data_IF_419918293457
#
_entry.id   IF_419918293457
#
_cell.length_a   1.000
_cell.length_b   1.000
_cell.length_c   1.000
_cell.angle_alpha   90.00
_cell.angle_beta   90.00
_cell.angle_gamma   90.00
#
_symmetry.space_group_name_H-M   'P 1'
#
loop_
_entity.id
_entity.type
_entity.pdbx_description
1 polymer ?
#
# COMPACT_ATOMS: atom_id res chain seq x y z
N UNK A 1 19.15 16.87 -22.90
CA UNK A 1 17.93 17.91 -22.33
C UNK A 1 18.12 19.13 -23.54
N UNK A 2 17.43 18.71 -25.05
CA UNK A 2 17.94 19.96 -25.84
C UNK A 2 16.68 19.19 -27.06
N UNK A 3 15.45 18.56 -26.67
CA UNK A 3 14.88 17.99 -27.40
C UNK A 3 13.40 18.46 -27.48
N UNK A 4 13.11 19.82 -26.58
CA UNK A 4 11.86 20.55 -26.79
C UNK A 4 11.85 21.99 -26.90
N UNK A 5 11.93 22.09 -27.65
CA UNK A 5 12.20 23.50 -28.40
C UNK A 5 12.67 23.55 -29.88
N UNK A 6 11.15 22.84 -30.42
CA UNK A 6 11.09 22.82 -32.01
C UNK A 6 9.43 22.75 -32.31
N UNK A 7 8.51 23.09 -31.51
CA UNK A 7 7.36 22.85 -31.68
C UNK A 7 6.41 24.18 -31.07
N UNK A 8 6.84 25.39 -31.00
CA UNK A 8 6.13 27.07 -30.73
C UNK A 8 6.84 27.70 -31.97
N UNK A 9 5.88 27.48 -32.86
CA UNK A 9 5.24 28.59 -33.96
C UNK A 9 3.82 28.82 -34.14
N UNK A 10 3.51 29.37 -33.23
CA UNK A 10 2.67 30.45 -33.49
C UNK A 10 2.47 31.05 -35.10
N UNK A 11 0.97 30.42 -35.20
CA UNK A 11 0.04 30.82 -36.31
C UNK A 11 -0.44 32.13 -36.19
N UNK A 12 0.02 33.07 -36.16
CA UNK A 12 -0.76 34.42 -36.77
C UNK A 12 -1.08 34.80 -38.21
N UNK A 13 -2.74 34.84 -38.04
CA UNK A 13 -3.58 35.53 -38.84
C UNK A 13 -2.13 36.04 -40.18
N UNK A 14 -2.93 35.58 -41.95
CA UNK A 14 -2.80 36.23 -43.01
C UNK A 14 -4.19 36.32 -43.73
N UNK A 15 -5.06 37.14 -44.13
CA UNK A 15 -6.40 37.31 -44.87
C UNK A 15 -6.16 36.54 -46.09
N UNK A 16 -7.23 35.72 -46.43
CA UNK A 16 -7.90 35.29 -47.89
C UNK A 16 -6.52 35.12 -49.14
N UNK A 17 -6.43 33.99 -49.43
CA UNK A 17 -6.56 33.05 -50.88
C UNK A 17 -7.52 32.78 -51.24
N UNK A 18 -8.71 32.39 -52.16
CA UNK A 18 -9.74 31.27 -51.90
C UNK A 18 -8.90 30.48 -53.43
N UNK A 19 -8.80 29.30 -52.54
CA UNK A 19 -8.14 28.50 -54.31
C UNK A 19 -8.61 27.13 -53.28
N UNK A 20 -9.98 26.48 -53.47
CA UNK A 20 -10.23 25.18 -54.06
C UNK A 20 -9.47 24.23 -52.40
N UNK A 21 -9.67 24.08 -51.88
CA UNK A 21 -10.12 23.27 -50.72
C UNK A 21 -10.44 22.18 -50.85
N UNK A 22 -9.29 21.28 -51.72
CA UNK A 22 -9.75 19.84 -51.95
C UNK A 22 -9.99 19.44 -50.36
N UNK A 23 -10.81 18.97 -49.92
CA UNK A 23 -10.95 18.42 -48.35
C UNK A 23 -10.07 17.12 -48.28
N UNK A 24 -8.69 17.65 -47.40
CA UNK A 24 -8.54 16.48 -47.20
C UNK A 24 -9.11 15.60 -45.71
N UNK A 25 -9.27 14.19 -46.12
CA UNK A 25 -10.13 13.80 -45.24
C UNK A 25 -9.47 13.31 -43.96
N UNK A 26 -8.59 14.15 -43.42
CA UNK A 26 -7.78 13.43 -41.98
C UNK A 26 -8.25 14.32 -41.16
N UNK A 27 -9.21 13.97 -40.28
CA UNK A 27 -9.74 14.59 -38.96
C UNK A 27 -8.01 14.82 -38.41
N UNK A 28 -7.67 16.09 -38.23
CA UNK A 28 -6.28 16.60 -37.28
C UNK A 28 -6.94 16.45 -35.60
N UNK A 29 -6.67 15.35 -35.28
CA UNK A 29 -6.97 15.19 -33.59
C UNK A 29 -6.19 16.00 -32.87
N UNK A 30 -6.54 16.88 -32.45
CA UNK A 30 -5.60 18.33 -31.79
C UNK A 30 -5.66 17.53 -30.64
N UNK A 31 -4.92 16.89 -29.82
CA UNK A 31 -5.23 16.93 -28.29
C UNK A 31 -4.58 17.94 -27.44
N UNK A 32 -4.85 18.50 -26.46
CA UNK A 32 -4.82 19.55 -25.36
C UNK A 32 -3.33 19.09 -24.46
N UNK A 33 -2.12 20.21 -24.30
CA UNK A 33 -1.75 19.86 -23.29
C UNK A 33 -1.78 18.88 -22.16
N UNK A 34 -3.27 19.25 -21.47
CA UNK A 34 -3.99 18.72 -20.83
C UNK A 34 -4.52 17.37 -20.88
N UNK A 35 -4.76 16.81 -21.99
CA UNK A 35 -5.36 15.57 -22.56
C UNK A 35 -3.38 14.66 -22.40
N UNK A 36 -2.51 15.15 -22.84
CA UNK A 36 -1.61 14.61 -22.98
C UNK A 36 -0.46 14.07 -21.43
N UNK A 37 -0.85 15.19 -20.33
CA UNK A 37 -0.41 14.84 -18.99
C UNK A 37 -1.04 13.68 -18.31
N UNK A 38 -2.88 13.93 -18.38
CA UNK A 38 -3.49 13.31 -17.90
C UNK A 38 -3.32 11.60 -18.52
N UNK A 39 -3.19 11.41 -19.95
CA UNK A 39 -2.86 9.94 -19.91
C UNK A 39 -1.68 9.72 -19.77
N UNK A 40 -0.73 10.89 -19.61
CA UNK A 40 0.88 10.06 -19.09
C UNK A 40 0.60 9.68 -17.53
N UNK A 41 -0.28 10.50 -16.79
CA UNK A 41 -0.19 10.55 -15.44
C UNK A 41 -1.01 8.83 -15.26
N UNK A 42 -2.34 8.85 -16.12
CA UNK A 42 -3.08 7.24 -16.25
C UNK A 42 -1.76 6.36 -16.33
N UNK A 43 -1.11 6.06 -17.42
CA UNK A 43 -0.50 5.07 -17.73
C UNK A 43 0.83 4.95 -17.24
N UNK A 44 1.45 6.67 -16.06
CA UNK A 44 2.43 6.00 -15.33
C UNK A 44 1.88 5.47 -13.65
N UNK A 45 1.02 5.79 -13.56
CA UNK A 45 0.30 5.09 -12.37
C UNK A 45 -0.04 3.12 -12.91
N UNK A 46 -0.83 3.19 -14.04
CA UNK A 46 -0.60 1.59 -14.04
C UNK A 46 0.70 0.65 -14.16
N UNK A 47 1.74 1.47 -14.67
CA UNK A 47 2.12 0.92 -14.58
C UNK A 47 2.90 0.55 -13.13
N UNK A 48 3.26 1.96 -12.49
CA UNK A 48 3.70 1.56 -11.06
C UNK A 48 2.82 1.15 -9.80
N UNK A 49 1.48 1.50 -10.17
CA UNK A 49 1.01 0.48 -9.49
C UNK A 49 0.80 -0.84 -9.05
N UNK A 50 0.70 -1.85 -10.14
CA UNK A 50 1.24 -2.92 -9.85
C UNK A 50 2.77 -3.62 -9.03
N UNK A 51 3.77 -2.48 -9.00
CA UNK A 51 5.24 -2.69 -8.77
C UNK A 51 4.74 -2.44 -7.25
N UNK A 52 3.74 -1.43 -6.63
CA UNK A 52 4.15 -1.09 -5.54
C UNK A 52 2.78 -1.74 -4.42
N UNK A 53 2.76 -2.99 -4.59
CA UNK A 53 1.90 -3.82 -3.71
C UNK A 53 2.66 -4.01 -1.89
N UNK A 54 1.87 -3.23 -0.76
CA UNK A 54 0.50 -3.77 -1.05
C UNK A 54 0.15 -1.91 -0.86
N UNK A 55 -0.54 -0.65 -1.41
CA UNK A 55 -0.97 0.67 -0.68
C UNK A 55 -1.81 0.71 -1.37
N UNK A 56 -3.03 0.74 -1.08
CA UNK A 56 -4.66 0.72 -1.55
C UNK A 56 -4.82 2.09 -2.10
N UNK A 57 -3.88 3.32 -1.58
CA UNK A 57 -4.18 4.62 -1.88
C UNK A 57 -3.65 4.96 -3.12
N UNK A 58 -2.55 4.49 -4.00
CA UNK A 58 -2.48 4.36 -4.89
C UNK A 58 -3.25 3.98 -6.23
N UNK A 59 -4.51 2.70 -6.01
CA UNK A 59 -5.50 2.92 -6.42
C UNK A 59 -5.99 3.94 -6.94
N UNK A 60 -6.34 4.01 -5.69
CA UNK A 60 -8.00 6.13 -5.21
C UNK A 60 -6.93 7.00 -5.95
N UNK A 61 -5.44 7.13 -6.66
CA UNK A 61 -4.81 8.12 -7.57
C UNK A 61 -5.08 7.63 -8.82
N UNK A 62 -4.80 6.41 -8.96
CA UNK A 62 -5.20 5.96 -10.24
C UNK A 62 -7.06 6.07 -10.59
N UNK A 63 -7.69 5.61 -10.11
CA UNK A 63 -9.08 6.25 -10.22
C UNK A 63 -9.76 7.63 -10.45
N UNK A 64 -8.76 8.73 -9.88
CA UNK A 64 -9.04 9.61 -10.18
C UNK A 64 -8.10 9.91 -11.74
N UNK A 65 -6.93 9.62 -12.09
CA UNK A 65 -6.73 9.67 -13.33
C UNK A 65 -7.45 9.49 -14.35
N UNK A 66 -8.48 7.76 -13.70
CA UNK A 66 -9.34 7.45 -15.00
C UNK A 66 -10.66 8.43 -15.24
N UNK A 67 -11.34 8.49 -13.95
CA UNK A 67 -12.29 9.43 -14.17
C UNK A 67 -11.98 10.79 -15.11
N UNK A 68 -11.16 11.32 -14.50
CA UNK A 68 -10.64 12.10 -15.70
C UNK A 68 -10.37 11.92 -17.24
N UNK A 69 -9.80 10.54 -17.43
CA UNK A 69 -9.19 10.70 -19.15
C UNK A 69 -10.91 9.85 -19.11
N UNK A 70 -11.74 9.97 -19.13
CA UNK A 70 -12.95 9.12 -19.10
C UNK A 70 -13.49 10.44 -20.54
N UNK A 71 -13.71 11.80 -20.13
CA UNK A 71 -14.31 12.59 -21.24
C UNK A 71 -13.52 12.48 -22.61
N UNK A 72 -12.10 12.48 -22.45
CA UNK A 72 -11.28 12.88 -23.32
C UNK A 72 -11.65 11.66 -24.23
N UNK A 73 -11.15 10.26 -23.90
CA UNK A 73 -11.87 9.45 -24.58
C UNK A 73 -13.34 9.35 -25.50
N UNK A 74 -14.47 9.93 -24.56
CA UNK A 74 -15.81 9.76 -24.89
C UNK A 74 -15.75 10.82 -26.09
N UNK A 75 -14.71 11.74 -26.16
CA UNK A 75 -14.73 13.14 -27.60
C UNK A 75 -14.35 12.58 -28.23
N UNK A 76 -13.28 12.08 -28.48
CA UNK A 76 -12.32 10.91 -29.50
C UNK A 76 -13.66 10.19 -30.12
N UNK A 77 -14.62 9.36 -29.54
CA UNK A 77 -15.70 9.18 -30.29
C UNK A 77 -16.75 9.34 -31.02
N UNK A 78 -16.47 10.94 -30.66
CA UNK A 78 -17.57 11.76 -31.28
C UNK A 78 -17.24 12.12 -32.53
N UNK A 79 -17.82 11.56 -33.92
CA UNK A 79 -17.18 12.50 -35.05
C UNK A 79 -17.73 13.96 -35.39
N UNK A 80 -16.99 15.18 -35.05
CA UNK A 80 -17.33 16.20 -35.35
C UNK A 80 -18.37 16.27 -36.67
N UNK A 81 -20.26 16.26 -36.67
CA UNK A 81 -20.85 16.08 -37.67
C UNK A 81 -21.78 17.44 -37.51
N UNK A 82 -21.41 18.35 -38.94
CA UNK A 82 -22.24 19.53 -38.60
C UNK A 82 -23.81 19.41 -38.59
N UNK A 83 -24.21 18.29 -38.23
CA UNK A 83 -25.26 17.79 -38.32
C UNK A 83 -25.87 17.55 -36.93
N UNK A 84 -27.00 18.40 -36.55
CA UNK A 84 -28.01 18.32 -35.58
C UNK A 84 -27.76 17.22 -34.57
N UNK A 85 -28.44 17.86 -33.44
CA UNK A 85 -28.24 16.26 -32.50
C UNK A 85 -29.11 15.66 -32.60
N UNK A 86 -28.53 14.33 -33.16
CA UNK A 86 -29.41 13.33 -32.88
C UNK A 86 -28.57 12.63 -31.95
N UNK A 87 -29.75 11.97 -31.02
CA UNK A 87 -29.27 11.32 -29.77
C UNK A 87 -28.10 10.47 -29.58
N UNK A 88 -27.06 9.94 -28.73
CA UNK A 88 -25.79 10.02 -29.07
C UNK A 88 -26.03 8.18 -29.14
N UNK A 89 -25.49 7.45 -30.78
CA UNK A 89 -25.75 6.41 -31.44
C UNK A 89 -25.12 5.54 -30.30
N UNK A 90 -26.29 4.26 -30.03
CA UNK A 90 -25.55 3.06 -29.26
C UNK A 90 -24.35 2.71 -29.61
N UNK A 91 -23.71 2.81 -30.48
CA UNK A 91 -22.26 2.75 -30.77
C UNK A 91 -20.99 3.11 -30.33
N UNK A 92 -21.43 5.23 -30.30
CA UNK A 92 -20.26 5.59 -29.42
C UNK A 92 -20.50 5.04 -28.09
N UNK A 93 -21.08 5.00 -27.48
CA UNK A 93 -21.70 4.44 -25.84
C UNK A 93 -20.99 3.22 -25.85
N UNK A 94 -21.15 1.89 -27.21
CA UNK A 94 -20.36 0.90 -26.75
C UNK A 94 -18.67 1.23 -26.85
N UNK A 95 -18.71 1.81 -27.94
CA UNK A 95 -16.82 2.13 -28.18
C UNK A 95 -16.34 2.62 -26.79
N UNK A 96 -17.21 3.32 -26.00
CA UNK A 96 -16.76 4.20 -24.57
C UNK A 96 -16.87 3.32 -23.53
N UNK A 97 -17.37 2.43 -23.52
CA UNK A 97 -17.90 1.19 -22.73
C UNK A 97 -16.51 -0.15 -22.73
N UNK A 98 -16.39 -0.08 -24.03
CA UNK A 98 -15.52 -1.23 -24.60
C UNK A 98 -14.05 -1.06 -24.31
N UNK A 99 -13.64 0.66 -24.21
CA UNK A 99 -12.06 1.08 -24.11
C UNK A 99 -11.62 1.15 -22.63
N UNK A 100 -13.05 1.70 -21.58
CA UNK A 100 -13.03 1.75 -20.15
C UNK A 100 -12.85 0.60 -19.52
N UNK A 101 -13.86 -0.72 -20.14
CA UNK A 101 -14.32 -1.66 -19.43
C UNK A 101 -13.01 -2.79 -19.60
N UNK A 102 -12.15 -2.79 -20.58
CA UNK A 102 -10.76 -3.56 -19.88
C UNK A 102 -10.00 -2.88 -19.06
N UNK A 103 -9.93 -1.95 -19.21
CA UNK A 103 -8.63 -0.46 -18.29
C UNK A 103 -9.49 -0.47 -16.97
N UNK A 104 -10.59 -0.57 -16.39
CA UNK A 104 -11.76 -1.66 -15.28
C UNK A 104 -11.42 -2.90 -14.99
N UNK A 105 -11.35 -3.63 -15.56
CA UNK A 105 -11.56 -5.26 -15.49
C UNK A 105 -10.14 -5.65 -15.28
N UNK A 106 -9.20 -4.85 -15.80
CA UNK A 106 -7.79 -5.18 -15.30
C UNK A 106 -7.09 -4.90 -13.78
N UNK A 107 -8.52 -3.80 -13.34
CA UNK A 107 -8.45 -3.38 -11.94
C UNK A 107 -9.00 -4.60 -10.80
N UNK A 108 -10.02 -4.78 -11.54
CA UNK A 108 -10.88 -6.09 -10.71
C UNK A 108 -10.56 -7.16 -10.69
N UNK A 109 -9.16 -7.67 -11.60
CA UNK A 109 -8.07 -8.53 -11.11
C UNK A 109 -7.37 -7.94 -10.00
N UNK A 110 -6.73 -6.94 -10.11
CA UNK A 110 -6.41 -5.81 -9.03
C UNK A 110 -7.02 -5.79 -7.57
N UNK A 111 -8.36 -6.04 -7.43
CA UNK A 111 -9.16 -6.04 -5.97
C UNK A 111 -8.72 -7.68 -5.99
N UNK A 112 -8.47 -7.22 -3.77
CA UNK A 112 -8.00 -8.04 -3.16
C UNK A 112 -8.62 -9.57 -3.23
N UNK A 113 -8.37 -10.44 -4.27
CA UNK A 113 -8.79 -11.84 -4.20
C UNK A 113 -8.44 -12.45 -2.88
N UNK A 114 -9.44 -13.35 -2.38
CA UNK A 114 -8.90 -13.92 -1.33
C UNK A 114 -7.79 -14.49 -0.77
N UNK A 115 -7.24 -14.01 0.00
CA UNK A 115 -6.11 -14.64 0.46
C UNK A 115 -6.11 -15.94 0.80
N UNK A 116 -5.40 -17.14 0.36
CA UNK A 116 -3.97 -16.57 -0.43
C UNK A 116 -3.71 -16.70 -1.39
N UNK A 117 -3.19 -15.93 -2.62
CA UNK A 117 -2.91 -16.03 -3.75
C UNK A 117 -2.66 -17.52 -4.10
N UNK A 118 -2.84 -18.00 -5.43
CA UNK A 118 -1.78 -19.41 -5.42
C UNK A 118 -0.40 -19.35 -5.85
N UNK A 119 0.26 -19.64 -5.57
CA UNK A 119 1.70 -20.07 -5.25
C UNK A 119 2.21 -19.54 -6.49
N UNK A 120 1.79 -20.09 -7.39
CA UNK A 120 1.97 -19.56 -9.10
C UNK A 120 1.59 -18.43 -10.06
N UNK A 121 0.89 -17.69 -9.32
CA UNK A 121 0.16 -15.94 -10.35
C UNK A 121 1.67 -15.51 -10.29
N UNK A 122 2.07 -15.47 -11.56
CA UNK A 122 3.41 -15.40 -12.51
C UNK A 122 2.58 -13.51 -12.31
N UNK A 123 1.48 -13.19 -12.65
CA UNK A 123 1.27 -11.42 -12.87
C UNK A 123 1.20 -10.65 -11.71
N UNK A 124 1.07 -11.03 -10.76
CA UNK A 124 1.42 -9.82 -9.29
C UNK A 124 2.21 -10.35 -8.39
N UNK A 125 3.16 -10.90 -8.37
CA UNK A 125 4.75 -11.39 -7.90
C UNK A 125 5.47 -9.70 -7.33
N UNK A 126 5.12 -8.95 -6.29
CA UNK A 126 5.85 -8.04 -6.17
C UNK A 126 7.14 -8.39 -5.71
N UNK A 127 8.37 -7.64 -6.24
CA UNK A 127 9.46 -8.11 -6.58
C UNK A 127 10.53 -8.95 -5.76
N UNK A 128 9.64 -8.21 -4.00
CA UNK A 128 10.50 -9.37 -2.88
C UNK A 128 9.10 -9.64 -2.15
N UNK A 129 8.86 -10.45 -1.54
CA UNK A 129 7.98 -10.95 -0.50
C UNK A 129 7.53 -10.10 0.69
N UNK A 130 6.90 -9.69 1.33
CA UNK A 130 6.55 -8.71 2.65
C UNK A 130 5.14 -9.33 3.11
N UNK A 131 5.16 -10.45 2.92
CA UNK A 131 4.21 -11.11 4.21
C UNK A 131 4.72 -11.50 5.19
N UNK A 132 6.00 -11.75 5.98
CA UNK A 132 6.44 -11.93 6.91
C UNK A 132 6.02 -11.58 8.13
N UNK A 133 5.44 -10.18 8.38
CA UNK A 133 5.01 -9.31 9.75
C UNK A 133 3.92 -10.04 9.52
N UNK A 134 2.47 -10.60 8.83
CA UNK A 134 1.67 -11.21 8.79
C UNK A 134 1.85 -12.99 9.63
N UNK A 135 2.74 -13.80 9.58
CA UNK A 135 2.92 -14.91 9.66
C UNK A 135 3.41 -14.63 10.99
N UNK A 136 4.54 -13.51 11.36
CA UNK A 136 4.93 -13.49 12.70
C UNK A 136 3.81 -12.97 14.17
N UNK A 137 2.59 -11.82 13.36
CA UNK A 137 1.97 -11.78 13.69
C UNK A 137 0.72 -12.78 14.44
N UNK A 138 0.55 -13.68 13.33
CA UNK A 138 -0.17 -15.00 13.69
C UNK A 138 0.45 -15.42 15.11
N UNK A 139 1.86 -15.51 14.43
CA UNK A 139 2.84 -16.74 15.93
C UNK A 139 3.15 -16.14 16.48
N UNK A 140 3.33 -14.69 17.30
CA UNK A 140 2.92 -14.08 18.70
C UNK A 140 1.84 -14.01 18.67
N UNK A 141 0.83 -14.20 18.33
CA UNK A 141 -0.58 -14.39 18.98
C UNK A 141 -0.83 -15.67 19.47
N UNK A 142 -0.14 -16.71 18.54
CA UNK A 142 -0.18 -18.48 19.05
C UNK A 142 0.35 -18.35 19.96
N UNK A 143 1.81 -17.83 20.37
CA UNK A 143 2.32 -17.79 21.45
C UNK A 143 1.84 -17.84 22.77
N UNK A 144 1.56 -16.22 22.62
CA UNK A 144 1.24 -15.24 24.12
C UNK A 144 -0.06 -16.01 24.32
N UNK A 145 -1.61 -16.52 23.42
CA UNK A 145 -2.13 -17.12 24.01
C UNK A 145 -1.98 -19.22 24.77
N UNK A 146 -1.12 -19.33 23.96
CA UNK A 146 -0.42 -20.75 24.59
C UNK A 146 0.00 -20.50 26.16
N UNK A 147 0.89 -19.81 25.96
CA UNK A 147 1.24 -19.35 27.57
C UNK A 147 0.13 -18.78 28.12
N UNK A 148 -0.74 -18.07 27.77
CA UNK A 148 -1.90 -18.34 29.07
C UNK A 148 -2.89 -19.18 29.41
N UNK A 149 -2.91 -20.19 28.12
CA UNK A 149 -3.59 -21.55 28.33
C UNK A 149 -2.69 -22.39 29.63
N UNK A 150 -1.52 -22.33 29.64
CA UNK A 150 -0.88 -23.21 30.34
C UNK A 150 -0.74 -22.80 31.99
N UNK A 151 -1.43 -21.54 31.88
CA UNK A 151 -1.59 -20.89 33.28
C UNK A 151 -3.14 -20.69 34.03
N UNK A 152 -4.18 -20.88 32.70
CA UNK A 152 -4.95 -20.52 33.22
C UNK A 152 -6.60 -21.14 32.58
N UNK A 153 -7.68 -21.63 33.46
CA UNK A 153 -8.89 -21.83 32.91
C UNK A 153 -9.32 -20.70 31.70
N UNK A 154 -9.91 -21.16 30.71
CA UNK A 154 -10.53 -20.02 29.79
C UNK A 154 -11.75 -19.97 29.75
N UNK A 155 -12.26 -18.66 30.91
CA UNK A 155 -13.45 -18.56 31.06
C UNK A 155 -13.56 -16.91 31.20
N UNK A 156 -12.97 -16.29 29.78
CA UNK A 156 -13.07 -14.51 29.53
C UNK A 156 -13.33 -14.66 28.17
N UNK A 157 -13.71 -13.08 27.76
CA UNK A 157 -13.51 -13.02 26.19
C UNK A 157 -12.30 -11.90 25.69
N UNK A 158 -11.70 -11.51 26.83
CA UNK A 158 -10.27 -11.53 26.52
C UNK A 158 -9.30 -12.23 27.56
N UNK A 159 -8.54 -13.14 26.83
CA UNK A 159 -7.50 -13.91 27.59
C UNK A 159 -6.08 -12.95 28.09
N UNK A 160 -5.86 -12.23 27.25
CA UNK A 160 -4.62 -11.57 27.30
C UNK A 160 -4.74 -10.07 27.11
N UNK A 161 -3.29 -9.14 27.00
CA UNK A 161 -3.42 -8.07 26.74
C UNK A 161 -1.93 -8.01 25.85
N UNK A 162 -1.79 -7.41 25.36
CA UNK A 162 -0.27 -7.46 23.93
C UNK A 162 -0.35 -5.88 23.79
N UNK A 163 0.95 -5.65 24.14
CA UNK A 163 1.41 -4.54 24.02
C UNK A 163 2.44 -4.23 22.80
N UNK A 164 2.53 -3.55 21.28
CA UNK A 164 2.97 -3.13 20.41
C UNK A 164 3.95 -2.15 20.82
N UNK A 165 5.40 -2.08 20.69
CA UNK A 165 6.10 -0.98 20.99
C UNK A 165 6.77 -0.57 19.63
N UNK A 166 6.62 0.46 19.56
CA UNK A 166 7.47 1.47 18.30
C UNK A 166 7.05 0.38 16.85
N UNK A 167 6.05 -0.20 16.88
CA UNK A 167 5.82 -1.46 15.30
C UNK A 167 4.76 -0.92 15.01
N UNK A 168 4.52 -0.06 14.40
CA UNK A 168 2.98 0.14 13.22
C UNK A 168 3.06 -0.97 12.41
N UNK A 169 4.02 -1.47 12.14
CA UNK A 169 3.57 -2.15 10.53
C UNK A 169 3.09 -3.80 11.39
N UNK A 170 3.63 -4.13 12.39
CA UNK A 170 3.35 -5.34 12.99
C UNK A 170 1.66 -5.45 13.47
N UNK A 171 1.82 -4.10 14.23
CA UNK A 171 0.39 -3.94 15.11
C UNK A 171 -0.98 -3.94 14.29
N UNK A 172 -0.60 -3.65 13.08
CA UNK A 172 -2.32 -3.35 11.64
C UNK A 172 -2.03 -5.16 11.58
N UNK A 173 -1.60 -6.28 11.64
CA UNK A 173 -1.22 -7.66 11.36
C UNK A 173 -1.81 -8.12 12.79
N UNK A 174 -1.69 -8.00 13.65
CA UNK A 174 -2.14 -8.42 14.96
C UNK A 174 -4.00 -9.17 14.94
N UNK A 175 -4.21 -9.95 14.71
CA UNK A 175 -6.22 -10.45 15.13
C UNK A 175 -6.39 -10.50 16.62
N UNK A 176 -7.48 -9.69 16.87
CA UNK A 176 -8.25 -9.09 18.21
C UNK A 176 -8.33 -10.27 18.81
N UNK A 177 -8.39 -11.35 18.28
CA UNK A 177 -9.49 -12.49 18.76
C UNK A 177 -8.82 -13.15 19.94
N UNK A 178 -9.73 -12.76 21.30
CA UNK A 178 -9.08 -13.24 22.45
C UNK A 178 -8.17 -12.35 22.91
N UNK A 179 -7.36 -11.50 22.64
CA UNK A 179 -6.42 -10.59 22.71
C UNK A 179 -6.67 -9.10 22.38
N UNK A 180 -6.72 -8.22 24.03
CA UNK A 180 -6.49 -6.94 23.67
C UNK A 180 -5.30 -6.17 23.35
N UNK A 181 -5.46 -5.87 22.23
CA UNK A 181 -3.97 -5.43 21.39
C UNK A 181 -4.07 -4.00 21.85
N UNK A 182 -2.74 -3.32 22.15
CA UNK A 182 -2.72 -1.65 22.49
C UNK A 182 -1.90 -1.70 21.59
N UNK A 183 -1.40 -0.14 21.04
CA UNK A 183 0.02 0.43 20.94
C UNK A 183 0.74 1.04 22.11
N UNK A 184 2.29 0.98 22.18
CA UNK A 184 2.49 1.14 23.66
C UNK A 184 3.62 2.58 22.96
N UNK A 185 3.00 3.36 23.55
CA UNK A 185 4.43 4.95 23.69
C UNK A 185 5.21 4.83 24.90
N UNK A 186 5.00 4.25 25.74
CA UNK A 186 6.40 3.68 27.08
C UNK A 186 6.02 2.64 27.49
N UNK A 187 6.96 2.40 28.65
CA UNK A 187 7.01 0.82 29.39
C UNK A 187 6.12 1.34 30.85
N UNK A 188 5.42 2.12 30.73
CA UNK A 188 4.83 2.90 32.04
C UNK A 188 3.29 1.77 31.93
N UNK A 189 2.84 0.99 31.08
CA UNK A 189 1.76 0.20 31.12
C UNK A 189 1.89 -1.19 31.90
N UNK A 190 3.00 -1.51 32.54
CA UNK A 190 3.59 -2.09 33.24
C UNK A 190 3.08 -1.97 34.77
N UNK A 191 3.19 -0.74 35.08
CA UNK A 191 2.91 0.16 36.09
C UNK A 191 0.81 0.02 36.60
N UNK A 192 0.34 -0.51 35.76
CA UNK A 192 -1.05 -0.49 35.57
C UNK A 192 -1.32 -1.31 36.29
N UNK A 193 -2.53 -1.32 37.17
CA UNK A 193 -3.63 -2.52 38.08
C UNK A 193 -4.16 -3.35 37.02
N UNK A 194 -4.46 -2.68 36.25
CA UNK A 194 -5.33 -3.98 35.40
C UNK A 194 -3.99 -5.03 34.41
N UNK A 195 -2.57 -4.52 34.61
CA UNK A 195 -1.79 -5.57 33.98
C UNK A 195 -1.79 -6.59 35.12
N UNK A 196 -1.68 -6.63 36.21
CA UNK A 196 -2.40 -7.72 37.09
C UNK A 196 -3.63 -8.54 36.96
N UNK A 197 -4.47 -8.28 36.53
CA UNK A 197 -5.74 -8.95 36.13
C UNK A 197 -5.14 -9.98 35.21
N UNK A 198 -4.93 -9.56 33.98
CA UNK A 198 -4.66 -10.05 32.74
C UNK A 198 -3.32 -10.63 32.10
N UNK A 199 -2.91 -11.71 32.27
CA UNK A 199 -1.68 -11.82 31.56
C UNK A 199 -1.29 -10.39 30.51
N UNK A 200 -0.14 -9.70 30.58
CA UNK A 200 0.10 -8.87 29.41
C UNK A 200 1.57 -9.02 29.11
N UNK A 201 1.43 -8.91 27.05
CA UNK A 201 2.60 -9.23 26.53
C UNK A 201 3.09 -7.95 26.39
N UNK A 202 4.37 -8.07 25.89
CA UNK A 202 5.35 -6.71 25.28
C UNK A 202 5.81 -7.47 23.90
N UNK A 203 5.43 -6.31 22.94
CA UNK A 203 6.14 -7.18 21.26
C UNK A 203 6.50 -5.71 20.88
N UNK A 204 8.10 -6.38 20.82
CA UNK A 204 8.60 -5.45 19.95
C UNK A 204 9.78 -5.57 18.58
N UNK A 205 9.88 -4.74 18.12
CA UNK A 205 10.97 -4.92 17.09
C UNK A 205 12.21 -4.14 16.67
N UNK A 206 12.33 -3.86 15.41
CA UNK A 206 13.76 -3.45 14.85
C UNK A 206 13.67 -1.63 15.35
N UNK A 207 12.62 -0.90 14.91
CA UNK A 207 12.02 0.38 16.06
C UNK A 207 12.83 0.73 16.95
N UNK A 208 11.81 -0.35 18.00
CA UNK A 208 12.46 -0.25 19.47
C UNK A 208 13.62 -0.26 19.86
N UNK A 209 13.94 -1.22 18.87
CA UNK A 209 15.61 -1.57 19.49
C UNK A 209 16.72 -0.52 19.07
N UNK A 210 16.25 0.19 18.23
CA UNK A 210 16.82 0.87 17.85
C UNK A 210 16.70 2.50 18.63
N UNK A 211 15.78 2.44 19.21
CA UNK A 211 15.52 3.75 20.52
C UNK A 211 16.27 3.44 21.54
N UNK A 212 16.89 5.08 21.49
CA UNK A 212 17.65 4.88 22.96
C UNK A 212 16.95 4.72 24.11
N UNK A 213 15.59 5.58 23.99
CA UNK A 213 14.54 5.77 24.84
C UNK A 213 13.94 4.77 25.26
N UNK A 214 13.36 3.41 24.31
CA UNK A 214 13.23 2.24 24.68
C UNK A 214 14.15 1.78 25.63
N UNK A 215 15.64 1.66 25.09
CA UNK A 215 16.48 0.75 25.76
C UNK A 215 17.18 1.28 27.08
N UNK A 216 16.97 2.55 27.39
CA UNK A 216 16.72 3.02 28.95
C UNK A 216 15.91 3.14 29.34
N UNK A 217 14.60 2.41 29.28
CA UNK A 217 13.17 2.79 29.78
C UNK A 217 13.28 0.64 30.08
N UNK A 218 13.53 0.11 29.04
CA UNK A 218 13.39 -1.63 28.93
C UNK A 218 14.79 -1.77 30.46
N UNK A 219 16.08 -1.13 30.25
CA UNK A 219 16.53 -1.62 31.19
C UNK A 219 16.75 -1.32 32.67
N UNK A 220 15.73 -0.10 33.11
CA UNK A 220 15.29 0.06 34.18
C UNK A 220 14.25 -0.60 34.55
N UNK A 221 13.46 -1.50 34.33
CA UNK A 221 12.69 -2.71 34.19
C UNK A 221 12.50 -4.19 33.81
N UNK A 222 14.28 -4.41 33.52
CA UNK A 222 14.16 -5.68 32.87
C UNK A 222 14.26 -7.12 33.66
N UNK A 223 14.01 -6.45 34.68
CA UNK A 223 13.66 -8.14 35.50
C UNK A 223 11.88 -8.26 35.41
N UNK A 224 11.31 -6.94 34.94
CA UNK A 224 9.93 -7.29 35.04
C UNK A 224 9.21 -7.84 33.54
N UNK A 225 10.67 -8.21 32.95
CA UNK A 225 10.09 -8.98 31.41
C UNK A 225 11.26 -10.10 31.18
N UNK A 226 10.10 -11.15 30.57
CA UNK A 226 10.66 -12.60 30.20
C UNK A 226 10.57 -13.43 28.92
N UNK A 227 11.57 -12.78 28.11
CA UNK A 227 11.78 -13.25 27.21
C UNK A 227 11.15 -14.89 26.58
N UNK A 228 9.75 -14.47 25.88
CA UNK A 228 9.18 -15.72 25.55
C UNK A 228 9.55 -16.26 23.99
N UNK A 229 9.90 -15.55 23.07
CA UNK A 229 10.14 -15.96 21.65
C UNK A 229 10.97 -14.58 20.89
N UNK A 230 11.42 -15.17 19.89
CA UNK A 230 12.13 -14.06 19.04
C UNK A 230 12.01 -14.66 17.51
N UNK A 231 11.52 -13.96 17.03
CA UNK A 231 11.26 -14.12 14.90
C UNK A 231 12.35 -13.22 14.66
N UNK A 232 12.98 -13.85 13.69
CA UNK A 232 13.99 -13.64 12.83
C UNK A 232 13.11 -13.37 11.32
N UNK A 233 13.54 -12.36 10.68
CA UNK A 233 12.99 -12.05 9.24
C UNK A 233 13.59 -11.20 8.60
N UNK A 234 13.19 -11.10 6.96
CA UNK A 234 14.28 -10.56 6.20
C UNK A 234 13.33 -9.43 5.47
N UNK A 235 13.67 -8.44 5.90
CA UNK A 235 12.37 -7.13 5.65
C UNK A 235 13.38 -7.09 4.19
N UNK A 236 12.49 -6.62 2.94
CA UNK A 236 12.75 -6.63 1.66
C UNK A 236 13.41 -5.45 1.31
N UNK A 237 14.66 -5.26 0.40
CA UNK A 237 15.02 -3.82 0.20
C UNK A 237 14.49 -2.87 -0.02
N UNK A 238 13.35 -2.36 -0.59
CA UNK A 238 12.40 -1.28 0.02
C UNK A 238 12.61 -0.96 1.24
N UNK A 239 11.93 -1.65 1.62
CA UNK A 239 11.49 -1.35 3.47
C UNK A 239 12.95 -0.87 3.99
N UNK A 240 14.21 -1.85 3.82
CA UNK A 240 15.49 -1.44 4.30
C UNK A 240 15.91 -0.13 3.90
N UNK A 241 15.54 0.52 2.78
CA UNK A 241 15.66 1.72 2.37
C UNK A 241 15.57 2.85 2.47
N UNK A 242 14.07 2.16 3.44
CA UNK A 242 13.81 3.33 4.77
C UNK A 242 14.85 4.00 5.60
N UNK A 243 15.75 2.95 6.03
CA UNK A 243 16.49 2.70 6.76
C UNK A 243 18.45 3.24 6.90
N UNK A 244 18.37 2.51 5.64
CA UNK A 244 19.82 2.57 4.94
C UNK A 244 20.03 3.08 3.68
N UNK A 245 21.04 3.57 2.92
CA UNK A 245 21.31 4.30 2.14
C UNK A 245 21.09 2.86 0.49
N UNK A 246 20.83 2.68 -0.29
CA UNK A 246 20.90 1.98 -1.83
C UNK A 246 22.67 1.61 -1.62
N UNK A 247 23.92 2.11 -1.05
CA UNK A 247 24.51 1.72 -1.75
C UNK A 247 25.44 0.63 -0.09
N UNK A 248 24.44 1.01 0.74
CA UNK A 248 24.81 0.11 1.84
C UNK A 248 23.97 -1.10 1.84
N UNK A 249 22.52 -1.17 1.35
CA UNK A 249 21.92 -2.62 1.18
C UNK A 249 22.54 -3.82 1.24
N UNK A 250 23.63 -3.88 1.04
CA UNK A 250 24.19 -5.16 0.62
C UNK A 250 25.01 -5.75 2.12
N UNK A 251 25.73 -4.77 2.29
CA UNK A 251 26.62 -4.51 4.05
C UNK A 251 25.66 -4.55 5.05
N UNK A 252 24.09 -4.25 5.00
CA UNK A 252 23.06 -4.50 6.03
C UNK A 252 22.37 -5.03 5.65
N UNK A 253 22.31 -6.36 5.40
CA UNK A 253 21.32 -7.20 5.13
C UNK A 253 21.06 -8.40 5.70
N UNK A 254 21.33 -8.02 7.31
CA UNK A 254 21.47 -8.55 8.48
C UNK A 254 19.76 -9.16 9.02
N UNK A 255 19.24 -10.18 9.38
CA UNK A 255 18.00 -10.77 9.40
C UNK A 255 17.62 -9.62 10.97
N UNK A 256 16.15 -9.03 10.73
CA UNK A 256 15.59 -8.00 11.80
C UNK A 256 15.10 -9.09 12.72
N UNK A 257 14.69 -8.71 13.72
CA UNK A 257 13.87 -9.39 15.08
C UNK A 257 12.84 -9.16 15.31
N UNK A 258 12.07 -9.75 15.97
CA UNK A 258 10.46 -9.40 16.62
C UNK A 258 10.42 -10.19 17.79
N UNK A 259 10.57 -9.51 18.85
CA UNK A 259 10.85 -10.18 20.72
C UNK A 259 9.14 -10.15 21.13
N UNK A 260 8.71 -10.94 21.17
CA UNK A 260 7.61 -11.26 22.45
C UNK A 260 8.43 -11.33 24.18
N UNK A 261 7.93 -10.84 24.50
CA UNK A 261 7.90 -10.71 26.34
C UNK A 261 6.92 -10.61 26.74
N UNK A 262 6.65 -11.76 28.10
CA UNK A 262 5.64 -11.96 29.28
C UNK A 262 5.60 -10.75 30.16
N UNK A 263 5.02 -9.70 30.42
CA UNK A 263 5.47 -8.92 31.76
C UNK A 263 5.38 -9.40 33.08
N UNK A 264 6.36 -9.57 34.06
CA UNK A 264 5.73 -10.47 35.43
C UNK A 264 5.33 -9.35 36.39
N UNK A 265 4.44 -10.14 37.10
CA UNK A 265 3.85 -9.03 37.95
C UNK A 265 4.70 -9.46 39.43
N UNK A 266 5.15 -8.72 39.93
CA UNK A 266 5.50 -8.32 41.14
C UNK A 266 4.33 -9.45 42.10
N UNK A 267 4.97 -10.36 42.88
CA UNK A 267 4.38 -10.88 43.97
C UNK A 267 3.84 -9.88 44.95
#
# INVERSE_FOLDING_TARGET
MKLFILFWNSRKFGPESAKSRVSDPYVEFTFSFSDWLVAAWVIGLAISVPLYRPYPRLALLWLVGAILLFPCLFALGRKPSNVEPQSPALKDILWSVLLVVPIAAVNITLLPLPHPPPENSFVFRCWEMRSQFREIAHDVVGDALKNVQANQKPSQNTQAVLYVYAEPGLFFHLPADGLAVQPAGNLNFVDIEATRKLPTFLVTGPHAQRSKVFADEFAKRADQFELIASYSYDASDFVRLDDVSATQLRAHREPLEVRLYRVRVPE
#
